data_IF_424684302153
#
_entry.id   IF_424684302153
#
_cell.length_a   1.000
_cell.length_b   1.000
_cell.length_c   1.000
_cell.angle_alpha   90.00
_cell.angle_beta   90.00
_cell.angle_gamma   90.00
#
_symmetry.space_group_name_H-M   'P 1'
#
loop_
_entity.id
_entity.type
_entity.pdbx_description
1 polymer ?
#
# COMPACT_ATOMS: atom_id res chain seq x y z
N UNK A 1 10.10 22.32 5.51
CA UNK A 1 11.63 22.08 5.02
C UNK A 1 12.24 21.85 6.09
N UNK A 2 12.91 20.31 5.49
CA UNK A 2 13.71 19.36 6.58
C UNK A 2 15.07 18.90 5.88
N UNK A 3 16.22 20.04 6.25
CA UNK A 3 17.50 19.80 6.03
C UNK A 3 18.46 18.89 6.79
N UNK A 4 18.46 17.57 6.70
CA UNK A 4 19.02 17.05 7.34
C UNK A 4 18.71 15.52 7.79
N UNK A 5 17.42 15.13 6.95
CA UNK A 5 16.73 13.66 7.44
C UNK A 5 17.73 13.04 6.56
N UNK A 6 17.97 11.69 6.93
CA UNK A 6 18.59 10.17 6.46
C UNK A 6 17.68 9.69 5.37
N UNK A 7 18.36 8.94 4.12
CA UNK A 7 17.12 7.87 3.56
C UNK A 7 16.19 7.27 3.98
N UNK A 8 16.95 6.92 5.38
CA UNK A 8 16.02 5.94 5.93
C UNK A 8 14.59 6.42 6.73
N UNK A 9 15.44 7.64 7.34
CA UNK A 9 14.51 8.44 8.12
C UNK A 9 13.35 9.01 7.45
N UNK A 10 13.37 9.76 6.02
CA UNK A 10 12.52 9.81 5.10
C UNK A 10 11.59 8.86 4.58
N UNK A 11 12.08 7.78 4.44
CA UNK A 11 11.37 6.66 4.14
C UNK A 11 10.14 6.46 5.58
N UNK A 12 11.36 6.12 6.40
CA UNK A 12 9.79 6.23 8.11
C UNK A 12 9.06 6.80 7.91
N UNK A 13 9.32 8.16 8.07
CA UNK A 13 8.23 9.50 7.92
C UNK A 13 7.23 8.99 6.66
N UNK A 14 7.96 9.11 5.42
CA UNK A 14 7.01 9.19 4.14
C UNK A 14 6.17 7.46 4.33
N UNK A 15 6.70 6.88 4.97
CA UNK A 15 5.86 5.26 5.05
C UNK A 15 4.80 5.32 6.08
N UNK A 16 5.30 6.03 7.14
CA UNK A 16 4.05 6.34 8.40
C UNK A 16 3.15 7.05 8.06
N UNK A 17 3.20 8.22 7.70
CA UNK A 17 2.40 9.09 6.72
C UNK A 17 1.32 8.58 5.95
N UNK A 18 1.70 7.38 4.50
CA UNK A 18 1.05 7.31 3.60
C UNK A 18 0.46 5.46 4.13
N UNK A 19 1.01 4.87 5.11
CA UNK A 19 0.02 4.06 5.73
C UNK A 19 -1.32 4.39 6.61
N UNK A 20 -0.73 5.11 6.83
CA UNK A 20 -2.09 5.67 7.76
C UNK A 20 -2.89 6.27 6.78
N UNK A 21 -2.43 6.98 6.08
CA UNK A 21 -3.75 7.80 4.91
C UNK A 21 -4.64 6.07 4.22
N UNK A 22 -3.60 5.37 3.90
CA UNK A 22 -4.02 4.12 3.09
C UNK A 22 -5.03 3.77 4.42
N UNK A 23 -4.87 3.39 5.46
CA UNK A 23 -5.79 2.81 6.41
C UNK A 23 -7.16 3.45 6.55
N UNK A 24 -7.06 4.46 6.68
CA UNK A 24 -8.04 5.80 6.73
C UNK A 24 -9.24 6.01 5.34
N UNK A 25 -8.64 5.80 4.61
CA UNK A 25 -9.19 5.06 3.35
C UNK A 25 -10.17 4.27 3.03
N UNK A 26 -9.06 2.87 3.60
CA UNK A 26 -9.92 1.75 3.47
C UNK A 26 -10.93 1.96 4.52
N UNK A 27 -10.82 2.32 5.88
CA UNK A 27 -11.76 2.59 6.48
C UNK A 27 -13.69 3.21 6.33
N UNK A 28 -12.89 4.46 5.29
CA UNK A 28 -14.14 5.27 4.76
C UNK A 28 -14.70 3.94 4.15
N UNK A 29 -14.49 3.28 3.16
CA UNK A 29 -14.63 2.25 1.97
C UNK A 29 -15.51 1.20 2.89
N UNK A 30 -14.91 0.72 3.95
CA UNK A 30 -15.94 0.06 4.73
C UNK A 30 -17.01 0.91 4.92
N UNK A 31 -17.06 1.70 5.59
CA UNK A 31 -18.53 2.63 6.20
C UNK A 31 -19.31 2.42 5.18
N UNK A 32 -19.14 2.52 3.90
CA UNK A 32 -19.96 2.13 2.70
C UNK A 32 -20.75 0.72 2.54
N UNK A 33 -20.58 -0.33 3.84
CA UNK A 33 -21.51 -1.31 4.51
C UNK A 33 -22.24 -0.61 5.23
N UNK A 34 -22.61 0.88 5.70
CA UNK A 34 -23.58 1.28 6.71
C UNK A 34 -24.98 0.96 5.72
N UNK A 35 -26.06 0.72 6.34
CA UNK A 35 -27.64 0.96 6.38
C UNK A 35 -27.98 2.34 5.07
N UNK A 36 -27.23 3.15 4.83
CA UNK A 36 -27.60 4.48 4.16
C UNK A 36 -26.97 3.84 2.91
N UNK A 37 -26.80 2.86 2.20
CA UNK A 37 -26.20 2.28 1.07
C UNK A 37 -26.52 1.20 0.94
N UNK A 38 -26.60 1.08 -0.44
CA UNK A 38 -26.83 -0.60 -0.99
C UNK A 38 -25.71 -0.91 -2.03
N UNK A 39 -25.42 -1.85 -1.81
CA UNK A 39 -24.35 -2.49 -2.45
C UNK A 39 -24.73 -3.76 -2.77
N UNK A 40 -24.34 -4.41 -4.21
CA UNK A 40 -24.52 -5.62 -4.30
C UNK A 40 -23.30 -6.63 -3.96
N UNK A 41 -23.30 -8.10 -3.66
CA UNK A 41 -22.37 -8.48 -3.59
C UNK A 41 -21.48 -8.48 -4.56
N UNK A 42 -21.49 -8.46 -5.75
CA UNK A 42 -20.34 -8.44 -6.99
C UNK A 42 -19.58 -7.19 -6.78
N UNK A 43 -20.52 -5.69 -6.37
CA UNK A 43 -19.44 -4.50 -6.34
C UNK A 43 -18.84 -4.58 -5.17
N UNK A 44 -19.45 -5.29 -3.98
CA UNK A 44 -18.14 -5.58 -2.81
C UNK A 44 -17.11 -6.35 -3.29
N UNK A 45 -17.29 -7.80 -3.93
CA UNK A 45 -16.08 -8.23 -4.61
C UNK A 45 -15.51 -7.60 -5.19
N UNK A 46 -15.88 -6.90 -6.43
CA UNK A 46 -15.20 -6.00 -6.81
C UNK A 46 -14.03 -4.60 -6.32
N UNK A 47 -14.83 -4.36 -5.23
CA UNK A 47 -14.04 -3.20 -4.45
C UNK A 47 -12.61 -4.39 -3.81
N UNK A 48 -13.27 -5.40 -2.77
CA UNK A 48 -12.26 -5.89 -2.25
C UNK A 48 -10.89 -6.48 -3.50
N UNK A 49 -11.43 -6.81 -4.39
CA UNK A 49 -10.29 -7.72 -5.77
C UNK A 49 -9.41 -6.48 -6.02
N UNK A 50 -10.13 -5.04 -6.66
CA UNK A 50 -9.08 -4.15 -6.63
C UNK A 50 -8.21 -3.36 -5.75
N UNK A 51 -8.39 -3.86 -3.93
CA UNK A 51 -7.47 -3.01 -3.23
C UNK A 51 -6.54 -4.46 -2.83
N UNK A 52 -7.04 -5.35 -3.49
CA UNK A 52 -6.27 -7.16 -3.36
C UNK A 52 -5.04 -6.51 -3.90
N UNK A 53 -5.21 -6.26 -5.40
CA UNK A 53 -4.60 -5.95 -6.48
C UNK A 53 -3.53 -5.08 -6.52
N UNK A 54 -3.52 -4.04 -5.10
CA UNK A 54 -3.00 -3.10 -5.40
C UNK A 54 -2.42 -3.06 -4.14
N UNK A 55 -2.25 -3.93 -3.37
CA UNK A 55 -1.61 -4.59 -2.20
C UNK A 55 -0.49 -5.70 -2.68
N UNK A 56 -0.59 -6.13 -3.76
CA UNK A 56 0.35 -7.08 -4.31
C UNK A 56 1.19 -6.69 -5.12
N UNK A 57 0.33 -5.38 -5.82
CA UNK A 57 1.61 -4.76 -7.07
C UNK A 57 2.62 -3.55 -5.33
N UNK A 58 1.98 -3.48 -4.14
CA UNK A 58 2.67 -3.00 -3.67
C UNK A 58 3.89 -4.25 -2.98
N UNK A 59 3.43 -5.38 -2.88
CA UNK A 59 4.47 -6.28 -2.21
C UNK A 59 5.73 -6.36 -3.27
N UNK A 60 5.22 -6.94 -4.59
CA UNK A 60 6.30 -6.78 -5.70
C UNK A 60 7.16 -5.65 -5.54
N UNK A 61 6.68 -4.33 -5.79
CA UNK A 61 7.38 -3.66 -6.04
C UNK A 61 8.90 -3.60 -4.41
N UNK A 62 8.61 -4.06 -3.13
CA UNK A 62 8.90 -4.34 -2.33
C UNK A 62 10.07 -5.79 -2.65
N UNK A 63 9.58 -6.29 -3.50
CA UNK A 63 10.62 -7.85 -3.04
C UNK A 63 10.93 -7.53 -4.21
N UNK A 64 10.97 -6.66 -5.38
CA UNK A 64 12.38 -6.39 -6.56
C UNK A 64 13.03 -5.71 -6.08
N UNK A 65 13.02 -4.82 -4.97
CA UNK A 65 14.10 -4.27 -4.38
C UNK A 65 15.17 -4.87 -3.75
N UNK A 66 14.61 -6.05 -3.25
CA UNK A 66 15.67 -6.94 -2.56
C UNK A 66 16.51 -7.89 -3.87
N UNK A 67 16.04 -8.20 -4.74
CA UNK A 67 16.66 -9.07 -6.06
C UNK A 67 17.46 -8.30 -6.52
N UNK A 68 17.87 -7.21 -6.81
CA UNK A 68 18.81 -6.46 -7.37
C UNK A 68 20.58 -6.34 -6.75
N UNK A 69 20.66 -6.82 -5.97
CA UNK A 69 22.07 -6.91 -5.46
C UNK A 69 22.48 -8.31 -5.57
N UNK A 70 21.80 -8.90 -6.08
CA UNK A 70 22.62 -10.43 -6.38
C UNK A 70 23.13 -11.09 -7.74
N UNK A 71 23.90 -9.89 -8.57
CA UNK A 71 24.36 -10.08 -9.84
C UNK A 71 25.71 -9.81 -9.81
N UNK A 72 26.38 -10.33 -8.44
CA UNK A 72 28.18 -10.22 -8.26
C UNK A 72 28.38 -11.63 -9.02
N UNK A 73 28.37 -12.31 -10.24
CA UNK A 73 29.02 -13.12 -10.73
C UNK A 73 30.48 -13.08 -10.12
N UNK A 74 31.06 -13.92 -9.32
CA UNK A 74 32.34 -14.31 -8.95
C UNK A 74 32.78 -15.00 -9.64
N UNK A 75 33.93 -15.24 -10.41
CA UNK A 75 34.83 -16.79 -10.85
C UNK A 75 35.52 -17.09 -9.95
#
# INVERSE_FOLDING_TARGET
>A
MTNGETKNEKFKRLASKRVTNAIKKIELIGHLSASSYECTQEEVDKIVVALQDALEGIKAKFSKTKKADASKFQL
#
